data_IF_892944754513
#
_entry.id   IF_892944754513
#
_cell.length_a   1.000
_cell.length_b   1.000
_cell.length_c   1.000
_cell.angle_alpha   90.00
_cell.angle_beta   90.00
_cell.angle_gamma   90.00
#
_symmetry.space_group_name_H-M   'P 1'
#
loop_
_entity.id
_entity.type
_entity.pdbx_description
1 polymer ?
#
# COMPACT_ATOMS: atom_id res chain seq x y z
N UNK A 1 6.64 4.03 -26.63
CA UNK A 1 5.73 3.77 -25.27
C UNK A 1 4.39 4.59 -26.01
N UNK A 2 3.42 3.87 -25.86
CA UNK A 2 2.10 4.46 -25.78
C UNK A 2 2.09 5.82 -25.22
N UNK A 3 1.02 6.70 -25.71
CA UNK A 3 0.80 8.34 -24.69
C UNK A 3 -0.40 8.11 -24.06
N UNK A 4 -1.33 7.09 -24.45
CA UNK A 4 -2.87 7.11 -23.48
C UNK A 4 -3.28 5.56 -22.85
N UNK A 5 -3.57 5.61 -22.37
CA UNK A 5 -4.37 4.48 -21.66
C UNK A 5 -5.65 4.17 -21.22
N UNK A 6 -5.84 3.02 -21.10
CA UNK A 6 -7.55 2.95 -20.41
C UNK A 6 -6.80 1.96 -19.23
N UNK A 7 -7.82 2.66 -18.19
CA UNK A 7 -7.77 2.48 -16.67
C UNK A 7 -9.08 2.75 -15.85
N UNK A 8 -9.43 1.73 -15.30
CA UNK A 8 -10.64 1.49 -14.15
C UNK A 8 -9.89 3.25 -13.08
N UNK A 9 -11.22 3.73 -12.80
CA UNK A 9 -11.34 4.92 -11.92
C UNK A 9 -10.58 4.12 -10.56
N UNK A 10 -10.25 5.41 -9.59
CA UNK A 10 -10.10 5.56 -8.19
C UNK A 10 -11.28 4.22 -7.65
N UNK A 11 -12.69 5.22 -7.67
CA UNK A 11 -13.90 4.74 -7.00
C UNK A 11 -14.30 3.43 -7.55
N UNK A 12 -14.02 2.74 -9.05
CA UNK A 12 -14.24 1.75 -9.30
C UNK A 12 -13.17 0.37 -8.44
N UNK A 13 -12.42 0.48 -8.16
CA UNK A 13 -11.11 0.07 -7.25
C UNK A 13 -12.01 0.35 -5.63
N UNK A 14 -11.90 1.13 -5.33
CA UNK A 14 -13.02 1.10 -3.45
C UNK A 14 -13.85 0.48 -3.71
N UNK A 15 -15.09 0.01 -4.59
CA UNK A 15 -15.84 -0.42 -4.88
C UNK A 15 -15.49 -2.29 -4.70
N UNK A 16 -14.65 -2.28 -4.78
CA UNK A 16 -13.97 -3.82 -4.61
C UNK A 16 -14.22 -4.87 -3.24
N UNK A 17 -14.69 -5.77 -3.29
CA UNK A 17 -14.97 -6.62 -1.85
C UNK A 17 -13.55 -6.44 -1.33
N UNK A 18 -12.38 -6.61 -1.60
CA UNK A 18 -11.78 -6.52 -1.36
C UNK A 18 -10.40 -6.03 -1.74
N UNK A 19 -8.89 -4.89 -1.40
CA UNK A 19 -7.88 -4.95 -2.62
C UNK A 19 -6.76 -5.46 -1.47
N UNK A 20 -5.94 -5.96 -2.62
CA UNK A 20 -4.24 -6.45 -2.46
C UNK A 20 -3.59 -5.72 -3.10
N UNK A 21 -2.53 -4.81 -2.75
CA UNK A 21 -1.11 -3.87 -3.53
C UNK A 21 -0.23 -4.56 -2.86
N UNK A 22 0.87 -5.14 -4.38
CA UNK A 22 1.74 -5.79 -4.22
C UNK A 22 2.78 -4.27 -4.38
N UNK A 23 3.48 -4.06 -2.88
CA UNK A 23 4.93 -3.58 -2.88
C UNK A 23 6.24 -3.80 -3.04
N UNK A 24 6.99 -3.37 -3.90
CA UNK A 24 8.84 -4.38 -3.94
C UNK A 24 9.35 -2.95 -4.50
N UNK A 25 10.53 -3.15 -4.28
CA UNK A 25 11.71 -2.45 -4.43
C UNK A 25 11.74 -1.27 -3.45
N UNK A 26 13.15 -0.18 -3.45
CA UNK A 26 13.12 0.65 -3.04
C UNK A 26 12.51 1.41 -3.65
N UNK A 27 12.56 2.05 -4.73
CA UNK A 27 11.74 2.55 -5.59
C UNK A 27 10.33 3.41 -5.27
N UNK A 28 10.12 2.24 -4.56
CA UNK A 28 8.23 2.76 -3.88
C UNK A 28 8.40 2.87 -2.71
N UNK A 29 9.30 3.25 -2.05
CA UNK A 29 9.45 3.61 -0.64
C UNK A 29 8.56 4.89 -0.32
N UNK A 30 8.97 5.81 -1.24
CA UNK A 30 8.08 6.96 -0.45
C UNK A 30 6.22 6.77 -1.10
N UNK A 31 6.45 6.27 -1.98
CA UNK A 31 4.60 5.99 -2.48
C UNK A 31 3.94 4.86 -1.22
N UNK A 32 4.91 4.21 -0.65
CA UNK A 32 4.21 3.29 0.66
C UNK A 32 3.95 3.97 1.36
N UNK A 33 5.03 5.01 1.86
CA UNK A 33 4.83 6.16 3.02
C UNK A 33 3.94 6.95 2.76
N UNK A 34 3.78 7.51 1.82
CA UNK A 34 2.09 7.80 1.40
C UNK A 34 1.00 7.43 1.38
N UNK A 35 0.92 6.16 1.27
CA UNK A 35 -0.22 5.24 1.57
C UNK A 35 -0.37 4.70 2.72
N UNK A 36 0.11 4.57 3.71
CA UNK A 36 0.16 4.42 5.54
C UNK A 36 0.20 5.27 6.43
N UNK A 37 1.52 6.61 6.43
CA UNK A 37 1.39 7.36 7.14
C UNK A 37 1.07 8.85 6.72
N UNK A 38 0.85 8.94 5.18
CA UNK A 38 0.44 9.97 4.61
C UNK A 38 -1.05 10.28 4.70
N UNK A 39 -1.57 11.37 4.37
CA UNK A 39 -2.81 11.90 4.71
C UNK A 39 -3.53 11.54 3.18
N UNK A 40 -4.67 11.22 3.22
CA UNK A 40 -5.64 11.11 1.96
C UNK A 40 -5.35 12.12 0.96
N UNK A 41 -4.74 12.16 -0.25
CA UNK A 41 -4.99 13.03 -1.42
C UNK A 41 -4.85 12.76 -2.74
N UNK A 42 -5.13 13.75 -3.83
CA UNK A 42 -5.09 12.86 -5.31
C UNK A 42 -3.85 13.18 -6.05
N UNK A 43 -2.38 13.74 -5.37
CA UNK A 43 -1.14 13.47 -6.13
C UNK A 43 -0.65 11.73 -5.49
N UNK A 44 -1.03 11.16 -4.62
CA UNK A 44 -0.53 10.26 -3.93
C UNK A 44 -2.08 9.10 -3.95
N UNK A 45 -2.74 8.79 -5.11
CA UNK A 45 -4.07 7.78 -5.11
C UNK A 45 -3.99 6.57 -4.81
N UNK A 46 -3.01 6.45 -4.21
CA UNK A 46 -2.45 4.91 -3.33
C UNK A 46 -3.39 5.35 -1.95
N UNK A 47 -3.43 6.65 -1.55
CA UNK A 47 -3.94 6.96 -0.33
C UNK A 47 -5.56 6.25 0.56
N UNK A 48 -6.03 6.32 -0.80
CA UNK A 48 -7.32 6.24 -1.20
C UNK A 48 -7.74 4.99 -0.26
N UNK A 49 -6.43 3.93 -0.60
CA UNK A 49 -7.17 2.59 0.15
C UNK A 49 -7.20 3.17 1.88
N UNK A 50 -6.58 4.01 2.47
CA UNK A 50 -7.33 4.52 3.91
C UNK A 50 -9.26 4.07 3.94
N UNK A 51 -9.49 4.65 3.29
CA UNK A 51 -11.29 4.62 3.14
C UNK A 51 -12.17 2.96 2.72
N UNK A 52 -10.60 2.33 1.90
CA UNK A 52 -11.26 0.97 1.75
C UNK A 52 -11.42 -0.31 3.15
N UNK A 53 -12.84 -0.50 3.31
CA UNK A 53 -12.65 -1.61 4.46
C UNK A 53 -12.18 -2.89 4.49
N UNK A 54 -11.57 -3.05 3.42
CA UNK A 54 -11.13 -4.51 3.54
C UNK A 54 -9.42 -3.85 2.54
N UNK A 55 -8.59 -3.50 2.69
CA UNK A 55 -6.99 -3.26 1.52
C UNK A 55 -5.89 -4.00 3.12
N UNK A 56 -5.09 -4.51 2.10
CA UNK A 56 -3.97 -5.16 2.15
C UNK A 56 -2.71 -5.34 1.73
N UNK A 57 -1.53 -5.00 1.95
CA UNK A 57 -0.73 -4.05 1.34
C UNK A 57 0.56 -5.32 1.88
N UNK A 58 0.91 -5.69 0.65
CA UNK A 58 2.05 -7.24 0.81
C UNK A 58 3.87 -6.57 0.41
N UNK A 59 4.56 -5.80 0.92
CA UNK A 59 5.83 -5.41 0.82
C UNK A 59 6.88 -6.16 1.23
N UNK A 60 8.27 -5.79 0.80
CA UNK A 60 9.18 -5.96 0.51
C UNK A 60 10.14 -5.50 1.78
N UNK A 61 11.08 -5.72 2.53
CA UNK A 61 11.75 -4.71 3.45
C UNK A 61 12.93 -3.59 2.36
N UNK A 62 13.34 -3.44 1.72
CA UNK A 62 13.29 -2.74 0.29
C UNK A 62 12.47 -1.38 0.25
N UNK A 63 11.24 -2.06 -0.10
CA UNK A 63 10.31 -0.99 -0.27
C UNK A 63 9.93 0.01 1.64
N UNK A 64 10.09 -0.61 2.59
CA UNK A 64 9.66 -0.05 3.94
C UNK A 64 10.50 0.93 4.22
N UNK A 65 11.87 1.66 3.57
CA UNK A 65 12.93 2.41 4.23
C UNK A 65 12.65 3.47 4.45
N UNK A 66 11.58 4.38 3.94
CA UNK A 66 10.85 5.60 4.14
C UNK A 66 10.02 5.56 5.38
N UNK A 67 9.58 4.60 5.91
CA UNK A 67 8.70 4.12 7.22
C UNK A 67 9.05 4.47 8.10
N UNK A 68 8.54 4.96 9.38
CA UNK A 68 8.92 4.93 10.52
C UNK A 68 9.32 3.93 11.07
N UNK A 69 10.31 3.55 12.11
CA UNK A 69 10.66 2.24 12.81
C UNK A 69 9.60 1.60 13.22
N UNK A 70 8.71 2.26 13.99
CA UNK A 70 7.85 2.31 15.24
C UNK A 70 5.81 1.83 13.84
N UNK A 71 6.08 2.13 12.77
CA UNK A 71 4.70 1.82 11.84
C UNK A 71 5.20 0.39 11.48
N UNK A 72 6.73 -0.59 11.25
CA UNK A 72 6.72 -0.79 10.38
C UNK A 72 7.26 -2.17 11.60
N UNK A 73 7.43 -1.94 13.04
CA UNK A 73 7.24 -3.04 13.90
C UNK A 73 6.01 -3.22 14.50
N UNK A 74 5.01 -2.16 14.54
CA UNK A 74 3.36 -2.44 14.69
C UNK A 74 2.82 -3.74 13.92
N UNK A 75 2.89 -3.60 12.41
CA UNK A 75 2.70 -4.83 11.96
C UNK A 75 3.57 -5.92 11.63
N UNK A 76 4.37 -5.71 11.71
CA UNK A 76 5.64 -6.98 12.25
C UNK A 76 4.73 -7.97 13.05
N UNK A 77 4.50 -7.12 14.08
CA UNK A 77 4.01 -7.59 15.64
C UNK A 77 2.28 -8.54 15.10
N UNK A 78 1.85 -7.89 14.46
CA UNK A 78 0.13 -8.19 14.14
C UNK A 78 0.39 -9.19 13.22
N UNK A 79 1.34 -9.02 12.00
CA UNK A 79 1.03 -10.07 11.32
C UNK A 79 2.04 -11.55 11.65
N UNK A 80 2.81 -11.67 12.83
CA UNK A 80 3.22 -12.45 12.84
C UNK A 80 3.40 -14.00 12.72
N UNK A 81 2.24 -14.11 13.16
CA UNK A 81 1.57 -15.61 13.26
C UNK A 81 1.00 -16.01 10.93
N UNK A 82 0.33 -14.79 10.59
CA UNK A 82 0.17 -15.00 9.03
C UNK A 82 1.74 -15.54 8.10
N UNK A 83 2.56 -14.54 8.49
CA UNK A 83 4.01 -14.40 7.92
C UNK A 83 5.10 -15.64 8.45
N UNK A 84 4.78 -16.24 9.55
CA UNK A 84 5.88 -17.42 9.99
C UNK A 84 5.21 -18.73 9.72
N UNK A 85 3.46 -18.31 8.95
CA UNK A 85 2.78 -19.98 8.82
C UNK A 85 3.23 -20.09 7.28
N UNK A 86 4.28 -19.67 6.86
CA UNK A 86 4.91 -20.50 5.35
C UNK A 86 6.41 -20.91 5.87
#
# INVERSE_FOLDING_TARGET
MPKYALTVGVGTLLDAEEVMILVTGRGKAQALEAAVEGSINHLWTISCLQLHAKAVVVCDEPSTMELKVKTVKYFRELEAESVNSL
#
